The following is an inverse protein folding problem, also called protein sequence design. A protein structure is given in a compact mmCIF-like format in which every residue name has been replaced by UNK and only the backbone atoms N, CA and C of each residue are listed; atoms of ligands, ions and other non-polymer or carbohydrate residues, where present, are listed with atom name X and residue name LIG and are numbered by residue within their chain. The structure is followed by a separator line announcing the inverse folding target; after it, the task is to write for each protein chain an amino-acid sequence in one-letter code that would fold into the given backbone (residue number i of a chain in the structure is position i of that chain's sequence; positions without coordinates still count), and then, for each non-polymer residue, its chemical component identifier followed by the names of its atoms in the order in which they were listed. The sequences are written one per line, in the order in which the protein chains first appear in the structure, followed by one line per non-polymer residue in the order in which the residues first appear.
data_IF_798100281145
#
_entry.id   IF_798100281145
#
_cell.length_a   1.000
_cell.length_b   1.000
_cell.length_c   1.000
_cell.angle_alpha   90.00
_cell.angle_beta   90.00
_cell.angle_gamma   90.00
#
_symmetry.space_group_name_H-M   'P 1'
#
loop_
_entity.id
_entity.type
_entity.pdbx_description
1 polymer ?
#
# COMPACT_ATOMS: atom_id res chain seq x y z
N UNK A 1 -34.54 29.31 26.10
CA UNK A 1 -34.88 28.75 24.68
C UNK A 1 -34.29 29.17 23.51
N UNK A 2 -34.29 30.52 23.37
CA UNK A 2 -33.87 31.25 22.13
C UNK A 2 -32.32 30.68 21.53
N UNK A 3 -31.73 30.47 23.25
CA UNK A 3 -29.78 30.09 22.64
C UNK A 3 -29.48 29.05 22.34
N UNK A 4 -30.55 27.81 23.05
CA UNK A 4 -29.79 26.58 22.91
C UNK A 4 -30.42 25.98 21.38
N UNK A 5 -31.67 26.57 21.10
CA UNK A 5 -31.60 26.36 19.59
C UNK A 5 -30.70 26.68 18.76
N UNK A 6 -29.76 28.09 18.79
CA UNK A 6 -28.69 28.51 18.28
C UNK A 6 -27.54 27.09 18.80
N UNK A 7 -27.94 27.12 19.68
CA UNK A 7 -26.34 26.25 20.07
C UNK A 7 -26.00 24.69 19.17
N UNK A 8 -27.40 24.18 18.97
CA UNK A 8 -27.79 23.00 18.18
C UNK A 8 -27.57 23.29 16.72
N UNK A 9 -28.00 24.56 16.26
CA UNK A 9 -28.37 24.52 15.14
C UNK A 9 -26.26 24.63 14.45
N UNK A 10 -26.14 25.47 15.59
CA UNK A 10 -24.10 25.66 15.30
C UNK A 10 -23.69 23.89 15.27
N UNK A 11 -24.09 23.25 15.93
CA UNK A 11 -23.10 21.46 16.26
C UNK A 11 -23.72 20.81 14.85
N UNK A 12 -25.24 21.03 14.18
CA UNK A 12 -25.22 20.63 13.11
C UNK A 12 -24.34 20.92 12.12
N UNK A 13 -24.40 21.83 12.12
CA UNK A 13 -24.08 22.65 10.61
C UNK A 13 -22.39 22.21 11.22
N UNK A 14 -21.93 22.19 11.78
CA UNK A 14 -19.69 21.58 11.89
C UNK A 14 -20.12 20.32 11.97
N UNK A 15 -20.65 19.31 11.91
CA UNK A 15 -20.63 17.71 11.67
C UNK A 15 -20.98 17.30 10.63
N UNK A 16 -21.97 18.40 9.45
CA UNK A 16 -21.72 18.31 8.29
C UNK A 16 -20.31 18.38 7.01
N UNK A 17 -19.45 19.17 7.85
CA UNK A 17 -18.17 19.94 7.62
C UNK A 17 -17.09 18.75 7.54
N UNK A 18 -17.54 17.24 8.10
CA UNK A 18 -16.04 16.10 8.27
C UNK A 18 -16.50 15.25 7.66
N UNK A 19 -17.50 15.17 6.82
CA UNK A 19 -17.41 14.29 5.87
C UNK A 19 -17.16 14.80 4.30
N UNK A 20 -15.90 14.81 4.55
CA UNK A 20 -15.10 14.62 3.15
C UNK A 20 -15.07 13.51 2.34
N UNK A 21 -16.05 13.04 1.54
CA UNK A 21 -15.93 11.41 0.97
C UNK A 21 -14.57 11.50 0.76
N UNK A 22 -13.69 10.89 1.03
CA UNK A 22 -12.64 10.63 0.36
C UNK A 22 -12.26 9.50 -0.67
N UNK A 23 -12.44 10.20 -2.11
CA UNK A 23 -12.74 9.42 -3.15
C UNK A 23 -10.92 8.19 -2.90
N UNK A 24 -11.46 7.32 -1.75
CA UNK A 24 -9.56 6.35 -1.98
C UNK A 24 -10.05 4.96 -2.26
N UNK A 25 -8.68 4.31 -3.00
CA UNK A 25 -9.11 3.04 -2.83
C UNK A 25 -7.65 2.92 -1.50
N UNK A 26 -8.15 1.67 -0.73
CA UNK A 26 -7.36 1.28 0.23
C UNK A 26 -6.97 -0.25 -0.05
N UNK A 27 -5.74 -0.33 -0.10
CA UNK A 27 -5.26 -1.91 -0.10
C UNK A 27 -4.61 -2.14 1.20
N UNK A 28 -4.96 -3.43 1.59
CA UNK A 28 -4.35 -4.09 2.73
C UNK A 28 -3.96 -4.65 2.25
N UNK A 29 -2.52 -5.43 2.82
CA UNK A 29 -1.41 -6.92 2.12
C UNK A 29 -1.08 -7.25 3.29
N UNK A 30 -0.66 -8.48 3.71
CA UNK A 30 -0.45 -9.21 4.51
C UNK A 30 0.64 -10.01 4.29
N UNK A 31 1.67 -9.48 4.13
CA UNK A 31 3.28 -10.12 3.47
C UNK A 31 3.52 -11.25 4.22
N UNK A 32 3.79 -12.90 4.03
CA UNK A 32 5.38 -13.57 4.60
C UNK A 32 5.82 -13.67 3.92
N UNK A 33 7.73 -13.44 4.27
CA UNK A 33 8.98 -13.94 3.67
C UNK A 33 8.65 -15.18 3.70
N UNK A 34 8.66 -15.67 2.38
CA UNK A 34 9.10 -17.19 2.13
C UNK A 34 10.09 -18.06 2.14
N UNK A 35 10.85 -17.07 1.56
CA UNK A 35 12.50 -17.77 1.56
C UNK A 35 13.61 -16.00 1.54
N UNK A 36 14.10 -16.17 2.80
CA UNK A 36 15.70 -15.08 2.65
C UNK A 36 16.57 -15.75 1.59
N UNK A 37 16.76 -15.34 0.19
CA UNK A 37 17.37 -15.53 -0.62
C UNK A 37 18.71 -15.50 -0.55
N UNK A 38 19.74 -14.87 -1.10
CA UNK A 38 21.08 -14.66 -1.24
C UNK A 38 21.38 -12.93 -0.50
N UNK A 39 22.00 -12.95 0.32
CA UNK A 39 23.23 -12.10 1.02
C UNK A 39 24.71 -12.02 0.91
N UNK A 40 24.45 -10.61 0.40
CA UNK A 40 25.59 -10.32 -0.34
C UNK A 40 26.54 -8.71 1.20
N UNK A 41 27.60 -9.45 1.61
CA UNK A 41 27.85 -8.56 2.80
C UNK A 41 29.28 -7.77 1.75
N UNK A 42 29.22 -6.22 1.86
CA UNK A 42 30.46 -5.85 1.52
C UNK A 42 31.80 -5.77 2.78
N UNK A 43 32.67 -5.43 2.61
CA UNK A 43 34.19 -5.05 3.22
C UNK A 43 33.70 -3.75 4.46
N UNK A 44 32.80 -3.12 3.77
CA UNK A 44 32.28 -1.80 4.48
C UNK A 44 30.63 -2.19 5.60
N UNK A 45 30.93 -3.59 5.85
CA UNK A 45 29.31 -3.55 6.43
C UNK A 45 28.43 -2.97 5.99
N UNK A 46 27.93 -2.65 4.50
CA UNK A 46 27.24 -2.51 4.12
C UNK A 46 26.34 -4.26 3.21
N UNK A 47 25.26 -3.71 2.96
CA UNK A 47 24.60 -5.56 2.53
C UNK A 47 23.73 -4.85 1.39
N UNK A 48 23.86 -5.88 0.78
CA UNK A 48 22.57 -6.15 -0.43
C UNK A 48 21.62 -7.92 -0.24
N UNK A 49 20.71 -7.72 0.34
CA UNK A 49 19.57 -8.98 0.34
C UNK A 49 18.57 -8.90 -1.17
N UNK A 50 18.09 -9.99 -0.83
CA UNK A 50 17.26 -10.20 -1.81
C UNK A 50 15.92 -10.99 -1.42
N UNK A 51 14.85 -11.17 -1.44
CA UNK A 51 13.51 -12.13 -0.75
C UNK A 51 12.17 -12.07 -1.21
N UNK A 52 11.28 -13.26 -1.16
CA UNK A 52 10.00 -13.44 -1.98
C UNK A 52 9.16 -13.29 -0.68
N UNK A 53 8.24 -12.49 -1.08
CA UNK A 53 7.22 -12.51 -0.33
C UNK A 53 5.97 -12.94 -1.04
N UNK A 54 5.28 -13.25 -0.31
CA UNK A 54 3.83 -14.13 -0.48
C UNK A 54 2.45 -13.76 0.68
N UNK A 55 1.54 -13.20 0.44
CA UNK A 55 0.73 -12.93 1.15
C UNK A 55 -0.82 -12.51 0.96
N UNK A 56 -2.18 -12.50 1.52
CA UNK A 56 -3.50 -11.96 1.19
C UNK A 56 -3.26 -10.66 1.22
N UNK A 57 -4.16 -10.57 0.48
CA UNK A 57 -4.78 -8.91 0.63
C UNK A 57 -6.12 -8.21 0.24
N UNK A 58 -6.66 -7.17 0.77
CA UNK A 58 -7.76 -6.76 0.61
C UNK A 58 -8.08 -5.54 0.12
N UNK A 59 -9.21 -5.25 -0.48
CA UNK A 59 -9.51 -3.58 -0.36
C UNK A 59 -10.54 -3.12 0.18
N UNK A 60 -10.69 -1.59 0.10
CA UNK A 60 -12.09 -1.46 0.60
C UNK A 60 -13.24 -1.59 0.10
N UNK A 61 -12.71 -1.94 -1.42
CA UNK A 61 -14.42 -2.34 -2.00
C UNK A 61 -14.75 -4.14 -2.18
N UNK A 62 -14.18 -4.70 -0.95
CA UNK A 62 -14.38 -5.78 -0.50
C UNK A 62 -13.60 -7.10 -1.86
N UNK A 63 -12.98 -6.49 -2.25
CA UNK A 63 -11.69 -7.39 -3.30
C UNK A 63 -10.85 -8.05 -2.30
N UNK A 64 -10.53 -9.19 -2.37
CA UNK A 64 -9.54 -9.62 -2.23
C UNK A 64 -8.43 -11.01 -3.22
N UNK A 65 -7.22 -11.23 -2.59
CA UNK A 65 -6.57 -12.10 -2.88
C UNK A 65 -4.87 -12.42 -2.55
N UNK A 66 -4.23 -12.47 -3.92
CA UNK A 66 -2.61 -13.20 -3.27
C UNK A 66 -2.04 -12.16 -3.70
N UNK A 67 -1.29 -11.96 -3.69
CA UNK A 67 0.01 -11.37 -3.88
C UNK A 67 0.88 -11.64 -3.77
N UNK A 68 2.20 -11.46 -4.50
CA UNK A 68 3.34 -12.26 -4.99
C UNK A 68 4.68 -11.28 -4.98
N UNK A 69 5.57 -10.56 -4.18
CA UNK A 69 6.70 -9.91 -4.61
C UNK A 69 8.08 -10.67 -4.41
N UNK A 70 8.54 -10.00 -5.56
CA UNK A 70 10.37 -10.34 -5.17
C UNK A 70 11.03 -8.43 -4.97
N UNK A 71 11.50 -8.94 -4.03
CA UNK A 71 12.39 -7.55 -3.42
C UNK A 71 13.70 -7.80 -3.36
N UNK A 72 14.60 -6.44 -3.60
CA UNK A 72 15.91 -6.47 -3.42
C UNK A 72 15.91 -5.11 -2.29
N UNK A 73 17.09 -5.16 -1.53
CA UNK A 73 17.13 -3.96 -0.48
C UNK A 73 18.64 -3.69 -0.42
N UNK A 74 19.31 -2.92 -0.24
CA UNK A 74 20.32 -2.08 0.28
C UNK A 74 20.85 -1.44 1.38
N UNK A 75 21.19 -2.05 2.01
CA UNK A 75 21.63 -1.22 3.61
C UNK A 75 22.88 -0.79 3.79
N UNK A 76 23.18 0.36 3.60
CA UNK A 76 24.33 0.82 3.31
C UNK A 76 24.57 0.78 4.94
N UNK A 77 26.33 1.33 5.04
CA UNK A 77 26.67 1.01 6.49
C UNK A 77 26.20 1.77 7.60
N UNK A 78 25.40 3.09 7.39
CA UNK A 78 24.65 4.08 8.19
C UNK A 78 23.42 3.31 8.84
N UNK A 79 23.27 2.19 8.12
CA UNK A 79 21.89 1.10 8.38
C UNK A 79 20.75 2.18 7.67
N UNK A 80 20.81 2.49 6.36
CA UNK A 80 20.13 3.09 5.98
C UNK A 80 19.30 2.29 4.69
N UNK A 81 18.36 1.59 4.46
CA UNK A 81 17.90 0.78 3.83
C UNK A 81 16.96 1.29 2.43
N UNK A 82 17.58 1.06 1.09
CA UNK A 82 16.93 1.63 -0.29
C UNK A 82 16.51 -0.10 -0.34
N UNK A 83 14.98 -0.37 -0.46
CA UNK A 83 13.83 -1.00 -1.01
C UNK A 83 13.15 -1.00 -2.35
N UNK A 84 13.94 -1.91 -3.58
CA UNK A 84 12.59 -2.04 -4.62
C UNK A 84 12.45 -3.40 -4.59
N UNK A 85 11.15 -2.81 -5.44
CA UNK A 85 10.16 -4.53 -5.51
C UNK A 85 9.54 -4.43 -6.76
N UNK A 86 9.26 -5.98 -7.46
CA UNK A 86 7.92 -5.91 -7.64
C UNK A 86 7.04 -7.11 -7.76
N UNK A 87 5.80 -6.67 -7.74
CA UNK A 87 4.49 -7.26 -7.38
C UNK A 87 3.58 -7.75 -8.64
N UNK A 88 3.11 -9.03 -8.44
CA UNK A 88 2.12 -9.43 -8.90
C UNK A 88 0.95 -9.77 -7.99
N UNK A 89 -0.08 -9.22 -8.48
CA UNK A 89 -1.44 -9.38 -7.51
C UNK A 89 -2.61 -10.33 -8.45
N UNK A 90 -3.43 -11.19 -7.74
CA UNK A 90 -4.45 -11.94 -8.17
C UNK A 90 -5.45 -11.05 -7.27
N UNK A 91 -7.12 -10.93 -7.87
CA UNK A 91 -7.99 -11.35 -7.06
C UNK A 91 -8.62 -12.64 -6.93
N UNK A 92 -9.96 -12.92 -6.18
CA UNK A 92 -10.69 -13.82 -5.91
C UNK A 92 -11.40 -14.37 -7.47
N UNK A 93 -11.20 -13.32 -8.27
CA UNK A 93 -12.63 -13.29 -10.15
C UNK A 93 -10.94 -13.25 -11.16
N UNK A 94 -9.76 -14.04 -10.18
CA UNK A 94 -8.49 -14.04 -11.31
C UNK A 94 -7.90 -12.89 -12.00
N UNK A 95 -8.45 -11.88 -11.77
CA UNK A 95 -7.87 -10.26 -12.55
C UNK A 95 -6.45 -10.03 -11.62
N UNK A 96 -5.80 -9.51 -12.58
CA UNK A 96 -4.61 -9.31 -11.94
C UNK A 96 -3.88 -7.66 -12.32
N UNK A 97 -3.11 -7.26 -11.18
CA UNK A 97 -2.46 -6.11 -11.26
C UNK A 97 -0.91 -6.46 -11.01
N UNK A 98 -0.16 -5.64 -11.61
CA UNK A 98 1.24 -5.60 -11.23
C UNK A 98 1.25 -4.24 -10.59
N UNK A 99 2.44 -3.79 -9.61
CA UNK A 99 2.77 -3.27 -9.26
C UNK A 99 4.49 -2.64 -8.84
N UNK A 100 5.17 -1.72 -8.90
CA UNK A 100 6.43 -1.30 -8.13
C UNK A 100 6.59 -1.37 -6.62
N UNK A 101 7.69 -1.34 -5.74
CA UNK A 101 7.73 -1.09 -4.57
C UNK A 101 8.81 -0.30 -4.50
N UNK A 102 8.97 0.95 -3.66
CA UNK A 102 10.18 1.48 -3.62
C UNK A 102 10.06 2.46 -2.17
N UNK A 103 11.36 2.04 -1.64
CA UNK A 103 11.08 2.83 -0.34
C UNK A 103 12.69 3.06 0.54
N UNK A 104 13.04 4.53 1.15
CA UNK A 104 13.87 4.73 1.69
C UNK A 104 13.45 4.52 3.47
N UNK A 105 14.29 4.07 3.83
CA UNK A 105 14.20 3.97 5.56
C UNK A 105 15.47 3.42 6.82
N UNK A 106 15.54 3.62 7.75
CA UNK A 106 16.32 3.34 8.68
C UNK A 106 16.23 2.07 9.48
N UNK A 107 14.87 1.84 8.88
CA UNK A 107 14.33 0.39 10.09
C UNK A 107 13.49 -0.32 9.05
N UNK A 108 12.96 -1.39 9.75
CA UNK A 108 12.03 -2.27 9.07
C UNK A 108 10.57 -1.70 8.35
N UNK A 109 10.16 -0.63 9.62
CA UNK A 109 9.09 0.00 9.20
C UNK A 109 9.41 1.56 8.11
N UNK A 110 8.60 1.42 7.85
CA UNK A 110 8.52 2.92 6.46
C UNK A 110 7.82 3.00 5.90
N UNK A 111 7.58 4.60 5.29
CA UNK A 111 6.63 5.21 4.20
C UNK A 111 7.58 4.57 3.12
N UNK A 112 6.77 4.14 1.83
CA UNK A 112 7.12 4.03 0.08
C UNK A 112 6.49 5.00 -0.54
N UNK A 113 6.98 4.40 -2.16
CA UNK A 113 5.53 4.69 -2.74
C UNK A 113 5.35 3.66 -3.75
N UNK A 114 4.17 3.23 -4.47
CA UNK A 114 4.37 2.06 -4.77
C UNK A 114 3.41 2.66 -5.94
N UNK A 115 3.81 2.08 -7.29
CA UNK A 115 3.13 2.54 -8.91
C UNK A 115 2.36 1.24 -9.61
N UNK A 116 1.46 0.98 -10.13
CA UNK A 116 0.68 0.02 -10.93
C UNK A 116 1.31 0.16 -12.25
N UNK A 117 2.05 -0.74 -12.10
CA UNK A 117 2.79 -1.12 -13.92
C UNK A 117 1.44 -1.19 -14.95
N UNK A 118 1.05 -2.21 -14.65
CA UNK A 118 -0.36 -3.18 -15.54
C UNK A 118 -1.36 -3.64 -14.51
N UNK A 119 -2.15 -3.27 -15.21
CA UNK A 119 -3.28 -3.54 -14.55
C UNK A 119 -4.59 -4.02 -15.53
N UNK A 120 -5.48 -4.87 -14.84
CA UNK A 120 -6.69 -5.73 -16.08
C UNK A 120 -7.89 -5.19 -15.46
N UNK A 121 -9.02 -5.25 -16.18
CA UNK A 121 -10.71 -4.88 -15.69
C UNK A 121 -10.69 -3.24 -14.90
N UNK A 122 -11.26 -4.17 -14.05
CA UNK A 122 -11.74 -2.31 -12.91
C UNK A 122 -10.25 -2.12 -12.67
N UNK A 123 -9.43 -2.89 -11.84
CA UNK A 123 -8.04 -1.89 -11.67
C UNK A 123 -7.26 -0.92 -12.88
N UNK A 124 -7.82 -0.96 -14.56
CA UNK A 124 -7.28 0.03 -15.12
C UNK A 124 -7.49 1.45 -14.70
N UNK A 125 -8.31 1.74 -13.78
CA UNK A 125 -8.08 3.24 -13.07
C UNK A 125 -6.91 3.34 -12.59
N UNK A 126 -6.36 2.27 -12.08
CA UNK A 126 -5.10 2.75 -11.02
C UNK A 126 -4.00 2.22 -12.17
N UNK A 127 -3.93 2.28 -13.35
CA UNK A 127 -2.75 1.86 -13.72
C UNK A 127 -1.96 3.20 -14.19
N UNK A 128 -0.61 3.10 -14.30
CA UNK A 128 -0.11 4.60 -13.72
C UNK A 128 0.26 5.28 -12.74
N UNK A 129 -0.88 5.46 -11.70
CA UNK A 129 -0.86 5.68 -10.49
C UNK A 129 0.07 5.20 -9.91
N UNK A 130 0.69 6.20 -9.05
CA UNK A 130 1.66 6.28 -8.12
C UNK A 130 0.74 6.52 -6.42
N UNK A 131 1.41 5.49 -5.82
CA UNK A 131 0.27 5.73 -4.51
C UNK A 131 1.40 5.43 -3.06
N UNK A 132 1.38 6.33 -2.34
CA UNK A 132 1.91 6.21 -0.76
C UNK A 132 1.38 4.61 -0.23
N UNK A 133 3.06 4.23 0.36
CA UNK A 133 2.25 3.33 1.39
C UNK A 133 3.07 3.57 2.24
N UNK A 134 2.51 2.55 3.74
CA UNK A 134 3.47 2.49 5.06
C UNK A 134 3.57 0.84 4.81
N UNK A 135 4.60 0.26 5.49
CA UNK A 135 5.05 -1.14 5.70
C UNK A 135 5.88 -1.16 7.11
N UNK A 136 5.42 -2.12 7.81
CA UNK A 136 5.85 -2.52 8.82
C UNK A 136 6.18 -3.98 8.58
N UNK A 137 7.63 -4.55 8.99
CA UNK A 137 7.73 -6.00 8.46
C UNK A 137 7.92 -6.37 9.86
N UNK A 138 7.47 -7.61 10.47
CA UNK A 138 7.99 -7.92 11.90
C UNK A 138 8.10 -9.15 11.68
N UNK A 139 8.75 -10.28 12.71
CA UNK A 139 9.09 -11.75 12.46
C UNK A 139 8.09 -12.26 11.32
N UNK A 140 8.71 -12.99 10.53
CA UNK A 140 8.09 -13.80 9.84
C UNK A 140 7.09 -13.43 9.04
N UNK A 141 6.66 -12.25 8.76
CA UNK A 141 5.48 -11.20 8.25
C UNK A 141 5.95 -10.21 8.23
N UNK A 142 4.37 -9.46 7.88
CA UNK A 142 4.34 -7.97 8.11
C UNK A 142 3.05 -7.55 7.66
N UNK A 143 2.75 -6.11 7.46
CA UNK A 143 1.60 -5.40 7.21
C UNK A 143 2.19 -4.22 6.75
N UNK A 144 1.28 -4.17 5.76
CA UNK A 144 1.46 -3.55 4.32
C UNK A 144 0.30 -2.15 3.67
N UNK A 145 0.17 -1.37 4.05
CA UNK A 145 -1.61 -0.50 3.53
C UNK A 145 -0.77 0.69 2.85
N UNK A 146 -1.61 0.55 1.12
CA UNK A 146 -1.47 1.63 0.66
C UNK A 146 -2.70 2.52 0.22
N UNK A 147 -2.78 3.43 0.30
CA UNK A 147 -3.81 4.40 -0.39
C UNK A 147 -3.55 5.22 -1.55
N UNK A 148 -4.66 5.26 -2.27
CA UNK A 148 -4.21 5.65 -3.76
C UNK A 148 -5.73 6.35 -3.90
N UNK A 149 -5.48 8.06 -4.56
CA UNK A 149 -6.44 9.33 -4.59
C UNK A 149 -7.25 9.17 -5.77
N UNK A 150 -8.41 8.36 -5.80
CA UNK A 150 -9.39 8.58 -7.14
C UNK A 150 -10.34 9.85 -7.47
N UNK A 151 -10.61 9.94 -8.84
CA UNK A 151 -11.81 10.91 -8.96
C UNK A 151 -12.86 10.30 -8.95
N UNK A 152 -13.73 11.31 -8.50
CA UNK A 152 -15.39 10.34 -8.48
C UNK A 152 -15.68 9.25 -9.35
N UNK A 153 -15.30 9.42 -10.54
CA UNK A 153 -15.79 8.20 -12.06
C UNK A 153 -14.57 7.30 -11.73
N UNK A 154 -13.55 7.43 -11.24
CA UNK A 154 -12.84 6.23 -10.89
C UNK A 154 -13.16 5.42 -10.12
N UNK A 155 -13.71 6.14 -9.06
CA UNK A 155 -14.28 5.60 -7.68
C UNK A 155 -15.42 4.63 -8.25
N UNK A 156 -16.50 5.12 -8.74
CA UNK A 156 -17.68 4.82 -9.32
C UNK A 156 -17.52 3.50 -10.12
N UNK A 157 -16.51 3.69 -10.84
CA UNK A 157 -16.13 1.99 -11.36
C UNK A 157 -15.68 0.96 -10.44
N UNK A 158 -15.14 0.98 -9.20
CA UNK A 158 -15.25 -0.15 -8.11
C UNK A 158 -16.10 -0.15 -7.06
N UNK A 159 -17.25 0.70 -7.58
CA UNK A 159 -18.69 0.22 -6.85
C UNK A 159 -19.48 -0.42 -7.89
N UNK A 160 -19.73 -0.87 -9.14
CA UNK A 160 -19.97 -1.08 -10.03
C UNK A 160 -19.34 -3.36 -9.89
#
# INVERSE_FOLDING_TARGET
MKYLVLLLIKIILVSNLYSKDSNEYKFNWYPRIVVEDDIIVFPDSSKYETYNTTGVWEDNFGNYGIMKCLVSQFINSNQEITLDGYCEANDNKKKKFWMSLKRKSFNKAGVGKSKYIFTESKYKVLQGKECPYAAQLIEGGGVFKLICKLTKDEYDIFNK
#
